data_IF_648091575159
#
_entry.id   IF_648091575159
#
_cell.length_a   1.000
_cell.length_b   1.000
_cell.length_c   1.000
_cell.angle_alpha   90.00
_cell.angle_beta   90.00
_cell.angle_gamma   90.00
#
_symmetry.space_group_name_H-M   'P 1'
#
loop_
_entity.id
_entity.type
_entity.pdbx_description
1 polymer ?
#
# COMPACT_ATOMS: atom_id res chain seq x y z
N UNK A 1 7.72 -9.38 11.48
CA UNK A 1 8.02 -7.93 11.85
C UNK A 1 8.75 -7.48 10.29
N UNK A 2 7.91 -6.10 10.64
CA UNK A 2 8.31 -5.37 9.65
C UNK A 2 9.61 -4.17 10.01
N UNK A 3 10.53 -3.69 9.63
CA UNK A 3 11.67 -2.75 9.86
C UNK A 3 11.56 -1.79 8.74
N UNK A 4 11.10 -0.20 9.57
CA UNK A 4 11.68 0.48 8.59
C UNK A 4 12.93 1.38 8.44
N UNK A 5 13.69 0.86 6.89
CA UNK A 5 15.03 0.56 6.67
C UNK A 5 15.44 1.81 5.62
N UNK A 6 15.92 3.22 5.73
CA UNK A 6 16.10 4.22 4.84
C UNK A 6 15.14 4.25 3.95
N UNK A 7 13.92 4.68 4.31
CA UNK A 7 12.81 4.42 3.42
C UNK A 7 11.80 5.35 4.41
N UNK A 8 11.17 6.34 3.90
CA UNK A 8 10.38 7.66 4.09
C UNK A 8 8.95 6.98 4.95
N UNK A 9 8.19 7.70 6.34
CA UNK A 9 6.94 6.65 6.91
C UNK A 9 6.16 6.90 5.62
N UNK A 10 6.34 7.81 4.73
CA UNK A 10 5.03 7.30 3.54
C UNK A 10 5.10 6.09 2.53
N UNK A 11 6.61 5.90 2.35
CA UNK A 11 7.00 4.50 2.05
C UNK A 11 6.81 3.33 2.30
N UNK A 12 7.07 3.32 3.66
CA UNK A 12 7.12 2.06 4.70
C UNK A 12 5.30 1.86 4.80
N UNK A 13 4.75 2.94 4.87
CA UNK A 13 3.38 2.38 5.46
C UNK A 13 2.65 2.03 3.94
N UNK A 14 2.91 2.27 2.51
CA UNK A 14 2.65 1.82 1.84
C UNK A 14 3.05 0.57 1.13
N UNK A 15 4.32 0.26 1.94
CA UNK A 15 5.10 -1.59 1.93
C UNK A 15 3.77 -1.90 2.50
N UNK A 16 3.17 -1.33 3.94
CA UNK A 16 2.69 -2.30 5.02
C UNK A 16 1.49 -2.69 4.61
N UNK A 17 0.52 -1.49 3.75
CA UNK A 17 -0.79 -1.53 2.95
C UNK A 17 -0.92 -2.56 2.25
N UNK A 18 -0.24 -2.72 1.21
CA UNK A 18 0.47 -3.75 0.04
C UNK A 18 0.79 -4.91 0.62
N UNK A 19 1.24 -5.23 1.77
CA UNK A 19 0.98 -6.48 2.30
C UNK A 19 -0.20 -7.12 2.82
N UNK A 20 -1.23 -6.45 3.37
CA UNK A 20 -2.38 -6.77 3.22
C UNK A 20 -2.97 -6.70 1.85
N UNK A 21 -2.88 -6.45 1.33
CA UNK A 21 -3.49 -6.26 -0.15
C UNK A 21 -4.36 -4.51 -0.42
N UNK A 22 -3.77 -3.88 -0.02
CA UNK A 22 -4.70 -2.56 0.59
C UNK A 22 -3.94 -1.55 -0.30
N UNK A 23 -4.52 -0.36 -0.15
CA UNK A 23 -4.11 0.96 -0.87
C UNK A 23 -4.07 1.77 0.31
N UNK A 24 -3.43 3.01 0.16
CA UNK A 24 -3.09 4.32 1.03
C UNK A 24 -3.98 5.36 -0.09
N UNK A 25 -4.88 5.85 0.46
CA UNK A 25 -5.73 6.97 -0.10
C UNK A 25 -5.57 7.90 0.38
N UNK A 26 -4.64 9.60 0.12
CA UNK A 26 -4.96 10.29 0.73
C UNK A 26 -6.03 11.20 0.95
N UNK A 27 -6.16 11.95 1.79
CA UNK A 27 -7.32 12.61 2.14
C UNK A 27 -7.12 14.08 1.64
N UNK A 28 -7.90 15.00 0.62
CA UNK A 28 -7.76 16.00 0.69
C UNK A 28 -8.54 16.84 1.06
N UNK A 29 -9.69 16.53 1.83
CA UNK A 29 -10.55 17.51 2.40
C UNK A 29 -10.16 17.83 4.13
N UNK A 30 -9.17 17.76 4.34
CA UNK A 30 -8.78 17.84 5.80
C UNK A 30 -8.07 18.86 5.67
N UNK A 31 -7.57 19.83 6.78
CA UNK A 31 -6.82 21.09 6.75
C UNK A 31 -5.53 20.50 7.18
N UNK A 32 -5.58 19.33 7.40
CA UNK A 32 -3.86 18.91 7.93
C UNK A 32 -3.98 17.07 7.07
N UNK A 33 -2.64 17.34 7.15
CA UNK A 33 -2.52 15.27 6.35
C UNK A 33 -3.49 14.60 6.83
N UNK A 34 -4.18 13.93 6.20
CA UNK A 34 -4.92 12.72 6.44
C UNK A 34 -4.97 11.59 5.33
N UNK A 35 -5.07 10.31 5.35
CA UNK A 35 -5.34 9.07 4.53
C UNK A 35 -5.76 8.53 4.76
N UNK A 36 -6.30 7.40 4.03
CA UNK A 36 -7.18 6.31 4.66
C UNK A 36 -6.61 5.04 4.44
N UNK A 37 -6.22 3.80 4.97
CA UNK A 37 -5.66 2.90 5.14
C UNK A 37 -6.47 2.23 4.63
N UNK A 38 -6.64 1.68 3.47
CA UNK A 38 -7.45 0.98 2.58
C UNK A 38 -8.54 1.96 1.68
N UNK A 39 -9.75 1.58 0.54
CA UNK A 39 -10.45 2.23 0.17
C UNK A 39 -11.72 2.88 0.72
N UNK A 40 -11.71 4.33 1.27
CA UNK A 40 -12.51 4.91 1.45
C UNK A 40 -14.10 4.67 1.48
N UNK A 41 -14.85 4.55 2.59
CA UNK A 41 -16.21 4.55 2.18
C UNK A 41 -17.14 5.25 2.22
N UNK A 42 -17.37 5.46 1.01
CA UNK A 42 -18.38 6.67 0.95
C UNK A 42 -19.73 6.39 -0.38
N UNK A 43 -20.56 7.12 -0.42
CA UNK A 43 -21.96 6.97 -0.97
C UNK A 43 -21.64 5.93 -2.45
N UNK A 44 -22.67 5.84 -3.43
CA UNK A 44 -22.85 5.72 -4.34
C UNK A 44 -23.14 6.56 -5.42
N UNK A 45 -22.49 7.42 -6.17
CA UNK A 45 -23.00 8.16 -7.28
C UNK A 45 -23.26 6.90 -8.82
N UNK A 46 -24.18 7.93 -9.02
CA UNK A 46 -24.77 7.14 -10.33
C UNK A 46 -24.67 8.09 -11.54
N UNK A 47 -23.86 7.53 -12.23
CA UNK A 47 -23.04 8.57 -13.52
C UNK A 47 -23.72 8.36 -14.34
N UNK A 48 -25.26 7.43 -15.02
CA UNK A 48 -25.96 7.07 -15.95
C UNK A 48 -25.40 5.91 -16.86
N UNK A 49 -25.99 5.52 -17.58
CA UNK A 49 -25.63 4.77 -19.17
C UNK A 49 -25.36 5.92 -20.23
N UNK A 50 -25.46 7.10 -20.60
CA UNK A 50 -25.28 7.71 -21.27
C UNK A 50 -24.23 8.94 -21.77
N UNK A 51 -23.00 8.36 -20.63
CA UNK A 51 -21.94 8.79 -21.16
C UNK A 51 -20.81 8.14 -22.13
N UNK A 52 -20.40 9.01 -23.04
CA UNK A 52 -19.20 8.18 -24.29
C UNK A 52 -18.21 7.84 -22.99
N UNK A 53 -17.81 6.58 -23.10
CA UNK A 53 -16.43 6.03 -22.61
C UNK A 53 -15.72 5.41 -23.51
N UNK A 54 -14.35 5.14 -22.80
CA UNK A 54 -13.30 4.04 -24.00
C UNK A 54 -13.03 3.00 -22.32
N UNK A 55 -12.57 1.89 -23.11
CA UNK A 55 -12.15 0.90 -22.29
C UNK A 55 -10.85 0.81 -22.72
N UNK A 56 -10.14 0.51 -21.01
CA UNK A 56 -8.98 0.80 -21.05
C UNK A 56 -8.72 -1.17 -20.46
N UNK A 57 -7.57 -1.49 -20.57
CA UNK A 57 -7.08 -2.66 -20.41
C UNK A 57 -5.18 -2.60 -20.27
N UNK A 58 -5.08 -1.91 -19.02
CA UNK A 58 -3.34 -0.96 -18.35
C UNK A 58 -2.58 -2.04 -18.19
N UNK A 59 -3.02 -3.49 -17.71
CA UNK A 59 -2.38 -4.60 -17.68
C UNK A 59 -2.46 -5.98 -18.18
N UNK A 60 -2.23 -6.78 -17.83
CA UNK A 60 -1.97 -8.32 -18.33
C UNK A 60 -3.17 -9.04 -17.58
N UNK A 61 -4.15 -7.91 -16.42
CA UNK A 61 -5.34 -8.86 -15.33
C UNK A 61 -6.42 -8.14 -16.06
N UNK A 62 -7.60 -9.58 -15.94
CA UNK A 62 -8.84 -8.75 -16.26
C UNK A 62 -9.43 -7.79 -15.00
N UNK A 63 -8.89 -7.97 -14.31
CA UNK A 63 -9.29 -7.01 -12.92
C UNK A 63 -8.69 -5.32 -12.77
N UNK A 64 -7.86 -5.12 -14.01
CA UNK A 64 -7.11 -4.11 -14.40
C UNK A 64 -7.59 -3.43 -15.27
N UNK A 65 -9.06 -4.12 -16.25
CA UNK A 65 -9.93 -3.40 -16.91
C UNK A 65 -10.55 -2.29 -16.38
N UNK A 66 -10.50 -1.64 -17.18
CA UNK A 66 -11.47 0.38 -16.61
C UNK A 66 -12.08 0.66 -17.89
N UNK A 67 -13.19 1.87 -17.14
CA UNK A 67 -13.48 3.08 -18.24
C UNK A 67 -12.99 4.03 -18.32
N UNK A 68 -12.51 4.93 -19.18
CA UNK A 68 -12.14 5.92 -19.27
C UNK A 68 -13.79 6.64 -19.59
N UNK A 69 -14.17 7.63 -18.54
CA UNK A 69 -15.38 8.33 -18.98
C UNK A 69 -15.39 9.97 -18.90
N UNK A 70 -15.67 10.96 -19.11
CA UNK A 70 -15.68 12.31 -18.87
C UNK A 70 -17.34 12.73 -18.29
N UNK A 71 -16.99 13.25 -17.16
CA UNK A 71 -18.13 13.73 -16.17
C UNK A 71 -18.35 15.45 -15.95
N UNK A 72 -19.26 15.99 -15.95
CA UNK A 72 -18.97 17.30 -15.89
C UNK A 72 -19.14 17.63 -14.29
N UNK A 73 -18.89 17.26 -13.36
CA UNK A 73 -19.18 17.04 -11.87
C UNK A 73 -17.52 16.81 -11.44
N UNK A 74 -16.98 17.11 -10.33
CA UNK A 74 -15.79 17.24 -9.68
C UNK A 74 -15.89 16.35 -8.55
N UNK A 75 -16.16 14.89 -8.56
CA UNK A 75 -15.23 13.95 -7.95
C UNK A 75 -14.63 13.45 -7.68
N UNK A 76 -14.66 12.51 -6.04
CA UNK A 76 -13.27 12.11 -5.39
C UNK A 76 -12.80 11.23 -5.93
N UNK A 77 -11.25 10.84 -5.45
CA UNK A 77 -10.53 9.85 -6.12
C UNK A 77 -11.28 8.64 -4.88
N UNK A 78 -11.18 7.55 -5.63
CA UNK A 78 -12.37 6.25 -4.96
C UNK A 78 -13.42 6.20 -4.85
N UNK A 79 -14.12 7.54 -5.05
CA UNK A 79 -15.54 7.46 -4.50
C UNK A 79 -16.43 6.10 -5.44
N UNK A 80 -17.09 5.47 -4.81
CA UNK A 80 -18.29 4.78 -5.60
C UNK A 80 -18.81 5.44 -6.51
N UNK A 81 -19.34 4.53 -7.81
CA UNK A 81 -19.97 4.93 -8.54
C UNK A 81 -20.57 3.86 -9.16
N UNK A 82 -21.46 3.83 -10.00
CA UNK A 82 -22.57 2.98 -11.10
C UNK A 82 -22.47 3.57 -12.25
N UNK A 83 -21.96 2.53 -13.18
CA UNK A 83 -22.05 2.91 -14.53
C UNK A 83 -22.05 1.57 -15.39
N UNK A 84 -23.12 1.60 -16.41
CA UNK A 84 -23.54 0.56 -17.35
C UNK A 84 -23.85 -1.11 -15.89
N UNK A 85 -24.63 -0.27 -15.24
CA UNK A 85 -25.16 -1.59 -14.27
C UNK A 85 -24.36 -1.97 -13.26
N UNK A 86 -22.84 -1.65 -13.44
CA UNK A 86 -21.50 -2.35 -12.85
C UNK A 86 -21.33 -1.20 -11.93
N UNK A 87 -20.70 -1.83 -10.54
CA UNK A 87 -20.40 -1.07 -9.64
C UNK A 87 -18.91 -1.27 -9.42
N UNK A 88 -18.08 0.32 -9.46
CA UNK A 88 -17.04 0.59 -10.02
C UNK A 88 -16.46 1.85 -8.67
N UNK A 89 -15.07 2.00 -8.61
CA UNK A 89 -14.61 3.32 -8.06
C UNK A 89 -13.40 4.17 -9.21
N UNK A 90 -13.43 5.04 -8.79
CA UNK A 90 -12.24 5.93 -9.42
C UNK A 90 -11.13 5.90 -9.30
N UNK A 91 -10.47 5.16 -10.02
CA UNK A 91 -9.11 4.83 -10.08
C UNK A 91 -8.08 6.34 -10.25
N UNK A 92 -8.39 6.82 -10.74
CA UNK A 92 -7.75 8.11 -11.67
C UNK A 92 -8.89 9.32 -12.25
N UNK A 93 -8.15 9.78 -11.29
CA UNK A 93 -9.50 11.62 -11.76
C UNK A 93 -8.15 12.54 -12.67
N UNK A 94 -8.32 13.10 -13.63
CA UNK A 94 -7.77 13.93 -14.65
C UNK A 94 -8.69 15.03 -14.79
N UNK A 95 -8.00 16.45 -14.12
CA UNK A 95 -8.92 17.59 -14.34
C UNK A 95 -8.24 18.72 -15.04
N UNK A 96 -8.71 18.90 -16.16
CA UNK A 96 -8.12 20.27 -16.87
C UNK A 96 -8.88 21.83 -17.07
N UNK A 97 -8.89 23.01 -17.08
CA UNK A 97 -8.84 23.65 -16.95
C UNK A 97 -8.54 24.67 -18.52
N UNK A 98 -9.34 24.84 -19.29
CA UNK A 98 -8.78 24.83 -20.88
C UNK A 98 -9.98 26.26 -21.29
N UNK A 99 -9.45 27.21 -21.64
CA UNK A 99 -10.46 28.52 -22.11
C UNK A 99 -11.46 28.73 -20.93
N UNK A 100 -11.11 29.02 -19.77
CA UNK A 100 -12.26 29.26 -18.82
C UNK A 100 -13.02 27.40 -18.88
N UNK A 101 -13.07 26.42 -19.60
CA UNK A 101 -14.02 25.17 -19.24
C UNK A 101 -13.15 24.16 -18.04
N UNK A 102 -13.90 23.94 -17.05
CA UNK A 102 -13.30 22.59 -16.46
C UNK A 102 -13.78 21.53 -17.29
N UNK A 103 -12.80 20.62 -17.70
CA UNK A 103 -12.71 19.35 -18.05
C UNK A 103 -12.76 17.85 -17.36
N UNK A 104 -13.75 17.18 -16.60
CA UNK A 104 -12.90 16.11 -15.73
C UNK A 104 -12.92 15.16 -16.21
N UNK A 105 -12.02 14.11 -16.17
CA UNK A 105 -11.74 13.05 -16.90
C UNK A 105 -11.38 11.69 -15.62
N UNK A 106 -12.03 10.52 -15.93
CA UNK A 106 -11.91 9.58 -15.09
C UNK A 106 -11.86 8.30 -15.69
N UNK A 107 -11.00 7.55 -14.97
CA UNK A 107 -10.57 5.95 -15.03
C UNK A 107 -11.51 5.41 -13.89
N UNK A 108 -12.17 4.35 -14.33
CA UNK A 108 -13.29 4.00 -13.39
C UNK A 108 -12.95 2.48 -13.65
N UNK A 109 -12.74 1.94 -12.42
CA UNK A 109 -12.23 0.55 -11.94
C UNK A 109 -12.88 -0.35 -11.04
N UNK A 110 -13.06 -1.71 -11.15
CA UNK A 110 -13.91 -2.74 -10.30
C UNK A 110 -12.74 -2.50 -8.82
N UNK A 111 -13.08 -2.72 -7.64
CA UNK A 111 -12.54 -2.93 -6.51
C UNK A 111 -11.06 -3.63 -6.91
N UNK A 112 -11.45 -4.95 -7.04
CA UNK A 112 -10.23 -5.97 -7.10
C UNK A 112 -8.75 -5.63 -8.22
N UNK A 113 -9.52 -4.16 -9.18
CA UNK A 113 -8.61 -3.97 -9.62
C UNK A 113 -7.41 -2.48 -8.80
N UNK A 114 -7.54 -2.48 -7.19
CA UNK A 114 -7.29 -1.50 -6.53
C UNK A 114 -5.93 -2.42 -5.77
N UNK A 115 -6.12 -3.62 -5.94
CA UNK A 115 -5.23 -4.55 -4.79
C UNK A 115 -3.81 -4.53 -5.10
N UNK A 116 -2.98 -3.93 -4.04
CA UNK A 116 -1.62 -3.99 -4.24
C UNK A 116 -1.06 -5.15 -4.18
N UNK A 117 -0.01 -5.32 -5.01
CA UNK A 117 1.12 -6.30 -4.74
C UNK A 117 1.97 -6.19 -3.70
N UNK A 118 2.18 -7.40 -3.00
CA UNK A 118 3.21 -7.11 -1.56
C UNK A 118 4.42 -6.72 -2.28
N UNK A 119 5.16 -6.03 -2.03
CA UNK A 119 6.43 -5.86 -2.23
C UNK A 119 7.58 -5.95 -0.56
N UNK A 120 9.01 -5.95 -1.22
CA UNK A 120 9.43 -5.65 0.22
C UNK A 120 10.58 -4.67 -0.17
N UNK A 121 11.48 -4.22 1.11
CA UNK A 121 12.30 -3.04 0.71
C UNK A 121 13.78 -3.58 0.77
N UNK A 122 14.20 -3.50 -0.80
CA UNK A 122 15.01 -4.28 -1.26
C UNK A 122 16.54 -3.80 -0.19
N UNK A 123 16.45 -2.58 0.57
CA UNK A 123 17.79 -1.85 0.78
C UNK A 123 17.94 -3.22 2.20
N UNK A 124 17.06 -3.71 2.34
CA UNK A 124 17.47 -4.34 3.47
C UNK A 124 18.05 -5.70 3.47
N UNK A 125 17.96 -6.11 2.02
CA UNK A 125 18.60 -7.39 1.57
C UNK A 125 20.22 -6.88 1.97
N UNK A 126 20.86 -8.35 2.44
CA UNK A 126 22.37 -7.80 2.68
C UNK A 126 22.87 -6.97 3.92
N UNK A 127 22.21 -6.02 4.46
CA UNK A 127 22.34 -4.64 5.64
C UNK A 127 22.35 -5.54 6.81
N UNK A 128 23.51 -5.32 7.75
CA UNK A 128 23.79 -5.89 9.16
C UNK A 128 22.85 -4.35 9.88
N UNK A 129 22.28 -4.92 10.91
CA UNK A 129 21.64 -4.06 12.13
C UNK A 129 22.02 -4.67 13.21
N UNK A 130 21.97 -3.41 13.54
CA UNK A 130 23.01 -3.61 15.39
C UNK A 130 21.56 -3.86 16.32
N UNK A 131 21.91 -4.31 17.58
CA UNK A 131 21.00 -4.35 18.62
C UNK A 131 21.61 -4.97 19.71
N UNK A 132 21.40 -5.28 21.23
CA UNK A 132 21.60 -5.61 22.51
C UNK A 132 20.93 -6.86 22.38
N UNK A 133 21.37 -7.71 23.49
CA UNK A 133 20.87 -9.09 23.48
C UNK A 133 20.03 -8.90 24.69
N UNK A 134 18.91 -9.20 24.92
CA UNK A 134 17.95 -9.45 25.97
C UNK A 134 18.23 -10.61 26.48
N UNK A 135 18.40 -12.19 26.34
CA UNK A 135 18.44 -13.16 27.02
C UNK A 135 19.33 -14.14 25.66
N UNK A 136 19.80 -14.88 26.25
CA UNK A 136 20.18 -16.40 25.34
C UNK A 136 19.45 -17.76 25.83
N UNK A 137 18.92 -18.53 25.14
CA UNK A 137 18.62 -19.55 25.56
C UNK A 137 18.82 -20.69 24.46
N UNK A 138 19.81 -21.55 24.36
CA UNK A 138 20.39 -22.26 23.92
C UNK A 138 21.58 -21.97 22.47
N UNK A 139 20.46 -22.02 21.38
CA UNK A 139 20.86 -21.79 20.58
C UNK A 139 19.84 -20.08 19.66
N UNK A 140 19.33 -20.11 20.13
CA UNK A 140 18.40 -18.60 20.11
C UNK A 140 18.74 -17.51 21.46
N UNK A 141 19.27 -16.19 20.34
CA UNK A 141 18.86 -15.15 21.52
C UNK A 141 18.21 -13.88 21.05
N UNK A 142 17.42 -13.70 21.95
CA UNK A 142 16.36 -12.40 22.17
C UNK A 142 17.37 -10.97 21.87
N UNK A 143 17.32 -10.72 20.82
CA UNK A 143 17.33 -9.73 20.49
C UNK A 143 16.84 -8.19 20.40
N UNK A 144 16.49 -6.98 21.37
CA UNK A 144 16.33 -5.66 20.68
C UNK A 144 17.06 -5.01 19.49
N UNK A 145 16.87 -4.36 18.58
CA UNK A 145 17.44 -4.00 17.76
C UNK A 145 17.62 -2.35 17.92
N UNK A 146 18.54 -1.55 17.88
CA UNK A 146 18.70 -0.38 17.84
C UNK A 146 17.54 0.75 17.04
N UNK A 147 17.57 -0.09 16.19
CA UNK A 147 16.39 1.09 15.19
C UNK A 147 14.85 0.76 15.72
N UNK A 148 14.25 0.10 16.87
CA UNK A 148 13.36 0.08 17.37
C UNK A 148 12.88 1.17 18.76
N UNK A 149 12.32 1.76 18.06
CA UNK A 149 11.95 2.79 19.20
C UNK A 149 10.64 2.46 19.82
N UNK A 150 10.24 1.09 20.25
CA UNK A 150 9.51 0.79 20.67
C UNK A 150 8.99 0.77 22.36
N UNK A 151 8.04 0.99 23.03
CA UNK A 151 8.18 0.59 24.39
C UNK A 151 7.31 -0.39 24.74
N UNK A 152 7.98 -1.35 24.93
CA UNK A 152 6.85 -2.83 25.41
C UNK A 152 7.25 -3.65 24.06
N UNK A 153 8.39 -4.15 23.74
CA UNK A 153 8.21 -5.32 22.40
C UNK A 153 8.59 -6.87 23.32
N UNK A 154 7.64 -7.88 22.70
CA UNK A 154 8.20 -9.09 22.42
C UNK A 154 9.79 -9.28 21.46
N UNK A 155 10.95 -9.10 22.56
CA UNK A 155 11.99 -9.22 21.63
C UNK A 155 11.96 -11.07 20.72
N UNK A 156 11.77 -10.61 19.42
CA UNK A 156 12.15 -11.60 17.84
C UNK A 156 13.36 -12.64 19.24
N UNK A 157 13.42 -14.53 18.90
CA UNK A 157 13.90 -15.10 18.81
C UNK A 157 14.87 -15.59 17.65
N UNK A 158 16.29 -15.09 17.66
CA UNK A 158 16.99 -15.48 16.48
C UNK A 158 18.25 -16.38 16.65
N UNK A 159 18.40 -17.31 15.61
CA UNK A 159 19.61 -18.52 15.46
C UNK A 159 20.67 -17.68 15.51
N UNK A 160 21.76 -18.05 16.47
CA UNK A 160 22.65 -17.32 16.38
C UNK A 160 23.59 -17.84 15.75
N UNK A 161 24.51 -17.42 14.85
CA UNK A 161 25.87 -18.54 14.35
C UNK A 161 27.66 -17.98 15.57
N UNK A 162 27.82 -19.10 15.78
CA UNK A 162 29.54 -18.34 16.20
C UNK A 162 30.69 -18.76 14.99
N UNK A 163 31.70 -18.51 15.30
CA UNK A 163 33.14 -19.59 14.76
C UNK A 163 33.21 -20.41 14.64
N UNK A 164 32.60 -20.91 15.61
CA UNK A 164 32.36 -23.14 15.86
C UNK A 164 31.03 -23.39 15.77
N UNK A 165 29.99 -22.58 15.69
CA UNK A 165 28.51 -23.34 15.41
C UNK A 165 27.74 -22.52 14.61
N UNK A 166 27.24 -23.04 13.60
CA UNK A 166 26.39 -22.43 12.59
C UNK A 166 24.78 -22.56 13.08
N UNK A 167 23.88 -22.19 12.48
CA UNK A 167 22.56 -21.86 13.23
C UNK A 167 21.64 -23.36 12.74
N UNK A 168 22.18 -23.74 12.15
CA UNK A 168 21.53 -25.51 11.77
C UNK A 168 21.87 -26.32 12.58
N UNK A 169 22.97 -26.12 13.60
CA UNK A 169 23.56 -27.23 14.74
C UNK A 169 24.40 -27.82 14.42
N UNK A 170 25.06 -27.72 13.15
CA UNK A 170 26.05 -28.91 12.45
C UNK A 170 27.41 -28.29 13.05
N UNK A 171 27.85 -27.07 14.03
CA UNK A 171 29.13 -26.68 14.14
C UNK A 171 29.47 -27.83 15.38
N UNK A 172 30.65 -27.24 15.74
CA UNK A 172 31.56 -28.35 16.94
C UNK A 172 31.76 -27.07 17.97
N UNK A 173 31.46 -27.37 19.23
CA UNK A 173 31.32 -27.12 20.08
C UNK A 173 32.68 -26.61 21.03
#
# INVERSE_FOLDING_TARGET
RQVQYRETDWAFLKRLAAKLGLVLVADHHNAYPCFYFGLPDREWIDLGDHLDYQVSYPGHRKEDAGYEVQYGELLDLCAKVRFLGRRLRIYQKRVLLSGGALTCSYTLRREEGFRQEPYENEGLIGCSLTGKVRSVEHDVVRIRMDCEDIRGSNSKAYPYATVYSSPDGTGWY
#
